data_IF_048447066667
#
_entry.id   IF_048447066667
#
_cell.length_a   1.000
_cell.length_b   1.000
_cell.length_c   1.000
_cell.angle_alpha   90.00
_cell.angle_beta   90.00
_cell.angle_gamma   90.00
#
_symmetry.space_group_name_H-M   'P 1'
#
loop_
_entity.id
_entity.type
_entity.pdbx_description
1 polymer ?
#
# COMPACT_ATOMS: atom_id res chain seq x y z
N UNK A 1 -9.74 -0.58 -4.56
CA UNK A 1 -8.32 -0.92 -5.50
C UNK A 1 -8.63 -1.96 -6.10
N UNK A 2 -8.33 -1.83 -7.58
CA UNK A 2 -7.97 -3.19 -8.46
C UNK A 2 -6.99 -3.69 -8.64
N UNK A 3 -6.82 -4.86 -9.55
CA UNK A 3 -5.35 -5.34 -9.47
C UNK A 3 -4.25 -4.63 -10.33
N UNK A 4 -4.97 -4.34 -11.32
CA UNK A 4 -4.15 -3.43 -12.58
C UNK A 4 -3.54 -1.98 -11.86
N UNK A 5 -4.65 -1.32 -11.04
CA UNK A 5 -4.41 -0.04 -10.46
C UNK A 5 -2.73 -0.43 -9.40
N UNK A 6 -3.38 -1.63 -8.92
CA UNK A 6 -1.54 -2.22 -7.92
C UNK A 6 -0.51 -2.89 -8.96
N UNK A 7 -0.52 -2.77 -10.25
CA UNK A 7 0.39 -3.18 -11.31
C UNK A 7 0.77 -1.97 -11.34
N UNK A 8 -0.58 -1.18 -12.04
CA UNK A 8 0.58 0.41 -12.52
C UNK A 8 0.96 1.21 -11.45
N UNK A 9 0.81 1.13 -9.97
CA UNK A 9 1.21 1.82 -8.60
C UNK A 9 2.85 0.74 -8.73
N UNK A 10 2.87 -0.25 -8.98
CA UNK A 10 4.02 -1.08 -8.79
C UNK A 10 5.15 -0.22 -10.06
N UNK A 11 4.43 -0.02 -11.18
CA UNK A 11 5.09 0.47 -12.41
C UNK A 11 5.56 1.78 -11.92
N UNK A 12 4.99 2.97 -11.36
CA UNK A 12 4.75 4.38 -11.36
C UNK A 12 5.90 4.23 -10.03
N UNK A 13 5.98 3.43 -9.18
CA UNK A 13 6.62 3.54 -7.82
C UNK A 13 8.11 3.35 -8.39
N UNK A 14 8.18 2.20 -9.48
CA UNK A 14 10.07 1.00 -9.87
C UNK A 14 10.62 2.62 -10.77
N UNK A 15 9.45 3.61 -11.47
CA UNK A 15 9.83 4.43 -12.28
C UNK A 15 10.79 6.02 -11.22
N UNK A 16 10.29 6.32 -9.97
CA UNK A 16 10.74 7.02 -9.02
C UNK A 16 12.05 6.77 -8.41
N UNK A 17 12.75 5.77 -8.56
CA UNK A 17 13.56 4.97 -7.81
C UNK A 17 14.17 3.68 -8.19
N UNK A 18 14.89 2.94 -7.11
CA UNK A 18 15.76 1.69 -7.76
C UNK A 18 14.23 0.64 -8.33
N UNK A 19 14.61 0.47 -9.26
CA UNK A 19 14.13 -1.13 -10.05
C UNK A 19 14.41 -2.00 -9.81
N UNK A 20 13.58 -2.95 -9.77
CA UNK A 20 13.15 -4.09 -8.93
C UNK A 20 12.83 -5.58 -9.55
N UNK A 21 13.05 -5.70 -10.84
CA UNK A 21 11.80 -6.37 -11.41
C UNK A 21 10.95 -7.35 -11.36
N UNK A 22 11.73 -8.26 -10.10
CA UNK A 22 11.26 -9.48 -8.87
C UNK A 22 9.85 -8.90 -8.43
N UNK A 23 9.76 -7.51 -8.18
CA UNK A 23 9.06 -6.81 -7.55
C UNK A 23 7.35 -7.05 -8.41
N UNK A 24 7.18 -6.54 -9.60
CA UNK A 24 6.66 -6.63 -10.07
C UNK A 24 6.13 -7.98 -10.60
N UNK A 25 7.14 -9.08 -10.74
CA UNK A 25 6.50 -10.30 -11.21
C UNK A 25 5.55 -10.69 -9.53
N UNK A 26 6.01 -10.91 -8.52
CA UNK A 26 5.30 -10.84 -7.13
C UNK A 26 3.95 -9.84 -7.00
N UNK A 27 3.85 -8.85 -7.61
CA UNK A 27 2.53 -8.17 -7.82
C UNK A 27 1.80 -8.81 -8.97
N UNK A 28 2.04 -9.24 -9.87
CA UNK A 28 1.20 -10.10 -10.70
C UNK A 28 0.50 -11.36 -10.77
N UNK A 29 1.37 -11.72 -9.47
CA UNK A 29 0.81 -13.13 -8.94
C UNK A 29 -0.35 -13.63 -7.67
N UNK A 30 -0.56 -12.11 -7.52
CA UNK A 30 -1.87 -11.86 -6.66
C UNK A 30 -2.89 -11.91 -7.81
N UNK A 31 -4.47 -12.49 -6.39
CA UNK A 31 -5.28 -12.53 -7.22
C UNK A 31 -6.45 -11.31 -7.28
N UNK A 32 -6.94 -11.00 -8.54
CA UNK A 32 -8.02 -9.68 -8.28
C UNK A 32 -8.78 -9.68 -6.71
N UNK A 33 -9.20 -10.95 -5.98
CA UNK A 33 -10.00 -10.81 -5.55
C UNK A 33 -9.29 -10.80 -4.07
N UNK A 34 -7.81 -11.41 -3.97
CA UNK A 34 -6.64 -10.49 -3.00
C UNK A 34 -6.48 -8.94 -2.87
N UNK A 35 -6.24 -8.71 -4.07
CA UNK A 35 -5.71 -7.03 -3.84
C UNK A 35 -6.99 -6.38 -4.00
N UNK A 36 -8.55 -6.42 -3.83
CA UNK A 36 -9.24 -5.63 -3.67
C UNK A 36 -9.86 -6.30 -1.93
N UNK A 37 -9.45 -7.41 -1.44
CA UNK A 37 -9.84 -8.08 -0.24
C UNK A 37 -9.12 -7.35 0.91
N UNK A 38 -7.25 -7.65 0.83
CA UNK A 38 -6.53 -6.80 1.66
C UNK A 38 -6.58 -5.23 1.64
N UNK A 39 -6.77 -4.78 0.49
CA UNK A 39 -6.66 -3.11 0.14
C UNK A 39 -8.07 -2.45 1.08
N UNK A 40 -9.32 -3.04 0.65
CA UNK A 40 -10.65 -2.23 1.46
C UNK A 40 -9.89 -3.02 2.94
N UNK A 41 -9.32 -4.26 3.16
CA UNK A 41 -9.43 -4.23 5.07
C UNK A 41 -7.99 -3.08 5.65
N UNK A 42 -7.50 -2.63 4.64
CA UNK A 42 -6.10 -2.10 5.20
C UNK A 42 -6.66 -0.49 5.05
N UNK A 43 -7.01 0.24 4.05
CA UNK A 43 -8.18 1.50 3.83
C UNK A 43 -9.38 1.99 4.88
N UNK A 44 -10.03 0.86 5.59
CA UNK A 44 -10.71 0.80 6.79
C UNK A 44 -10.12 0.99 8.60
N UNK A 45 -8.63 0.41 7.92
CA UNK A 45 -8.13 1.03 9.84
C UNK A 45 -7.36 2.29 9.53
N UNK A 46 -7.45 2.87 8.58
CA UNK A 46 -7.03 4.82 8.58
C UNK A 46 -7.76 5.50 9.61
N UNK A 47 -7.52 6.17 10.34
CA UNK A 47 -6.16 6.74 10.34
C UNK A 47 -4.82 6.20 10.88
N UNK A 48 -5.24 4.91 11.95
CA UNK A 48 -3.99 3.77 12.38
C UNK A 48 -3.45 3.28 10.71
N UNK A 49 -1.96 3.81 10.67
CA UNK A 49 -1.38 3.50 9.66
C UNK A 49 -0.55 2.37 9.86
N UNK A 50 -0.42 1.80 10.81
CA UNK A 50 0.51 0.82 11.35
C UNK A 50 -0.46 -0.55 11.39
N UNK A 51 -2.32 -0.42 11.65
CA UNK A 51 -3.04 -1.74 11.04
C UNK A 51 -2.74 -1.86 9.58
N UNK A 52 -2.88 -0.47 8.91
CA UNK A 52 -3.12 -0.53 7.95
C UNK A 52 -2.10 -1.14 7.21
N UNK A 53 -0.89 -0.92 7.15
CA UNK A 53 0.55 -1.47 6.66
C UNK A 53 0.49 -2.97 6.90
N UNK A 54 -0.11 -3.78 7.96
CA UNK A 54 -0.17 -4.89 8.26
C UNK A 54 -0.82 -5.52 7.81
N UNK A 55 -2.27 -4.71 6.85
CA UNK A 55 -2.51 -5.71 6.11
C UNK A 55 -2.18 -5.50 4.75
N UNK A 56 -1.45 -4.72 4.36
CA UNK A 56 -1.23 -4.55 3.32
C UNK A 56 -0.23 -5.53 2.74
N UNK A 57 0.94 -5.45 4.16
CA UNK A 57 2.04 -6.98 3.90
C UNK A 57 1.16 -8.01 3.49
N UNK A 58 -0.04 -8.80 3.75
CA UNK A 58 -0.47 -9.78 2.93
C UNK A 58 -0.25 -9.61 1.52
N UNK A 59 -0.28 -9.05 0.94
CA UNK A 59 -0.04 -8.73 -0.63
C UNK A 59 1.21 -9.51 -1.15
N UNK A 60 1.55 -10.34 -1.89
CA UNK A 60 2.61 -10.31 -2.37
C UNK A 60 3.87 -9.01 -3.16
N UNK A 61 4.69 -9.10 -3.23
CA UNK A 61 5.37 -7.68 -3.45
C UNK A 61 5.05 -6.57 -2.95
N UNK A 62 4.36 -6.51 -2.12
CA UNK A 62 4.16 -5.17 -0.66
C UNK A 62 4.45 -5.53 0.64
N UNK A 63 5.93 -4.53 0.17
CA UNK A 63 7.19 -4.25 1.54
C UNK A 63 6.28 -2.97 2.22
N UNK A 64 6.94 -2.49 3.32
CA UNK A 64 6.74 -1.15 3.73
C UNK A 64 7.10 -0.08 2.51
N UNK A 65 7.99 0.18 1.56
CA UNK A 65 7.92 1.12 0.72
C UNK A 65 6.63 0.83 -0.04
N UNK A 66 6.34 -0.24 -0.78
CA UNK A 66 5.25 -0.15 -1.50
C UNK A 66 3.82 -0.21 -0.83
N UNK A 67 3.68 -0.54 0.43
CA UNK A 67 2.65 0.01 1.39
C UNK A 67 2.37 1.15 1.37
N UNK A 68 3.43 1.68 1.87
CA UNK A 68 3.44 3.36 2.16
C UNK A 68 3.07 4.35 0.31
N UNK A 69 3.58 3.40 -0.35
CA UNK A 69 2.91 4.11 -1.82
C UNK A 69 1.56 4.28 -1.58
N UNK A 70 0.75 2.78 -1.36
CA UNK A 70 -0.47 2.29 -1.66
C UNK A 70 -1.42 3.15 -0.31
N UNK A 71 -0.86 3.43 0.41
CA UNK A 71 -1.65 4.29 1.71
C UNK A 71 -1.53 5.63 0.84
N UNK A 72 -0.59 6.52 0.84
CA UNK A 72 -0.26 7.64 0.13
C UNK A 72 -1.52 8.02 -1.17
N UNK A 73 -1.45 6.85 -2.05
CA UNK A 73 -2.56 6.81 -3.40
C UNK A 73 -3.90 6.69 -2.85
N UNK A 74 -4.08 6.13 -1.71
CA UNK A 74 -5.73 6.01 -1.06
C UNK A 74 -6.37 7.37 0.05
N UNK A 75 -5.36 7.87 0.64
CA UNK A 75 -5.47 9.09 1.73
C UNK A 75 -4.09 9.64 1.64
N UNK A 76 -3.68 10.74 0.65
CA UNK A 76 -2.46 11.60 0.85
C UNK A 76 -2.47 12.76 1.81
N UNK A 77 -3.54 12.58 2.88
CA UNK A 77 -3.73 13.72 3.86
C UNK A 77 -3.24 13.17 4.95
N UNK A 78 -3.19 11.47 5.11
CA UNK A 78 -2.85 10.84 6.14
C UNK A 78 -1.39 10.37 5.71
N UNK A 79 -0.93 9.67 5.12
CA UNK A 79 -0.04 9.12 4.70
C UNK A 79 0.90 9.53 3.79
N UNK A 80 2.06 9.73 3.98
CA UNK A 80 2.96 9.98 3.34
C UNK A 80 3.91 8.90 2.46
N UNK A 81 4.11 9.06 0.91
CA UNK A 81 5.14 7.68 0.31
C UNK A 81 6.41 7.82 1.00
N UNK A 82 7.47 6.83 1.52
CA UNK A 82 8.72 6.34 2.00
C UNK A 82 9.59 6.31 0.98
N UNK A 83 9.85 7.22 0.37
CA UNK A 83 10.93 7.19 -1.00
C UNK A 83 12.00 7.70 -0.12
N UNK A 84 13.49 6.77 -1.05
CA UNK A 84 14.59 6.86 -0.68
C UNK A 84 15.21 8.24 -0.03
N UNK A 85 15.17 9.20 -0.83
CA UNK A 85 15.32 10.72 -0.98
C UNK A 85 14.73 11.52 0.23
N UNK A 86 13.52 11.13 0.63
CA UNK A 86 12.79 11.58 1.33
C UNK A 86 12.97 11.22 3.36
N UNK A 87 13.76 10.17 2.92
CA UNK A 87 14.58 9.32 4.41
C UNK A 87 15.82 10.26 4.09
N UNK A 88 16.49 10.00 3.50
CA UNK A 88 17.77 10.88 3.03
C UNK A 88 17.82 12.52 3.46
N UNK A 89 17.06 13.05 3.66
CA UNK A 89 16.53 14.50 3.82
C UNK A 89 16.24 14.05 5.44
N UNK A 90 15.89 13.50 6.09
CA UNK A 90 16.08 13.41 7.92
C UNK A 90 16.74 13.06 8.11
N UNK A 91 17.73 13.77 9.32
CA UNK A 91 19.43 13.30 9.78
C UNK A 91 18.92 12.58 10.90
N UNK A 92 17.72 12.40 10.97
CA UNK A 92 17.26 11.37 12.27
C UNK A 92 17.15 9.94 12.20
N UNK A 93 16.67 9.71 11.00
CA UNK A 93 17.30 8.37 10.16
C UNK A 93 18.09 8.15 9.51
N UNK A 94 18.39 6.53 10.26
CA UNK A 94 19.65 5.68 9.44
C UNK A 94 18.76 5.36 7.66
N UNK A 95 19.26 5.33 6.59
CA UNK A 95 18.39 5.39 5.66
C UNK A 95 18.66 3.90 4.96
N UNK A 96 18.53 2.60 5.76
CA UNK A 96 19.12 1.70 5.57
C UNK A 96 17.48 0.58 5.73
N UNK A 97 16.85 1.16 7.15
CA UNK A 97 15.84 0.57 7.33
C UNK A 97 14.16 0.70 7.19
N UNK A 98 14.06 -0.26 5.99
CA UNK A 98 12.55 -0.26 5.06
C UNK A 98 11.33 -1.10 6.38
N UNK A 99 11.40 -0.65 7.61
CA UNK A 99 10.62 -1.55 8.22
C UNK A 99 8.83 -0.76 8.96
N UNK A 100 8.43 -1.89 9.71
CA UNK A 100 7.24 -0.57 9.70
C UNK A 100 7.47 0.33 10.74
N UNK A 101 8.07 0.32 11.67
CA UNK A 101 8.44 1.08 12.84
C UNK A 101 9.37 2.06 12.32
N UNK A 102 9.82 1.86 11.47
CA UNK A 102 10.77 3.46 10.54
C UNK A 102 9.91 4.01 9.81
N UNK A 103 8.61 3.53 9.31
CA UNK A 103 7.62 4.38 8.28
C UNK A 103 6.93 5.24 9.45
N UNK A 104 6.92 4.50 10.67
CA UNK A 104 6.00 5.23 11.32
C UNK A 104 6.84 6.18 11.84
N UNK A 105 8.02 6.63 12.46
CA UNK A 105 8.79 7.53 12.33
C UNK A 105 8.97 8.45 11.40
N UNK A 106 8.93 8.20 10.14
CA UNK A 106 8.93 8.82 9.20
C UNK A 106 7.60 9.96 9.33
N UNK A 107 6.74 9.22 9.48
CA UNK A 107 5.27 9.49 9.28
C UNK A 107 5.16 11.09 10.10
N UNK A 108 5.96 10.31 11.29
CA UNK A 108 6.08 11.50 12.08
C UNK A 108 6.97 12.92 11.97
N UNK A 109 8.01 12.74 11.24
CA UNK A 109 8.99 13.57 10.86
C UNK A 109 8.00 14.60 9.61
N UNK A 110 7.47 13.90 9.18
CA UNK A 110 6.66 14.60 7.64
C UNK A 110 5.36 15.38 8.21
N UNK A 111 5.27 14.68 9.12
CA UNK A 111 4.06 15.55 9.86
C UNK A 111 3.61 16.64 10.64
N UNK A 112 5.14 16.66 11.52
CA UNK A 112 5.81 17.74 11.94
C UNK A 112 5.86 19.19 11.20
N UNK A 113 6.65 18.60 9.87
CA UNK A 113 6.95 19.73 9.33
C UNK A 113 5.69 20.42 8.50
N UNK A 114 4.74 19.09 8.13
CA UNK A 114 3.73 19.34 7.72
C UNK A 114 2.68 20.45 8.14
N UNK A 115 2.43 20.74 9.77
CA UNK A 115 1.87 21.34 10.61
C UNK A 115 2.85 22.78 10.86
N UNK A 116 4.34 22.64 10.83
CA UNK A 116 5.10 24.43 10.92
C UNK A 116 5.05 24.47 9.69
N UNK A 117 4.44 23.76 8.28
CA UNK A 117 4.27 24.81 7.14
C UNK A 117 2.68 24.88 7.28
N UNK A 118 1.75 24.46 8.32
CA UNK A 118 0.62 25.16 8.16
C UNK A 118 0.34 25.91 8.92
N UNK A 119 1.15 26.45 9.62
CA UNK A 119 1.54 27.45 10.52
C UNK A 119 1.79 28.68 10.29
N UNK A 120 3.26 28.53 9.41
CA UNK A 120 3.95 29.67 9.00
C UNK A 120 3.13 30.10 7.91
N UNK A 121 2.20 29.52 6.93
CA UNK A 121 1.20 30.09 5.87
C UNK A 121 0.16 30.75 6.63
N UNK A 122 -0.07 31.07 7.66
CA UNK A 122 -1.36 31.70 8.36
C UNK A 122 -2.13 32.11 7.78
N UNK A 123 -2.72 30.58 7.13
CA UNK A 123 -3.93 30.62 6.44
C UNK A 123 -4.03 31.16 4.50
N UNK A 124 -2.57 31.43 4.35
CA UNK A 124 -1.98 31.78 2.89
C UNK A 124 -2.09 31.15 2.24
N UNK A 125 -3.02 30.17 1.32
CA UNK A 125 -2.63 29.08 -0.13
C UNK A 125 -3.56 28.05 0.30
N UNK A 126 -2.59 26.65 -0.17
CA UNK A 126 -3.38 25.55 -0.20
C UNK A 126 -2.66 24.93 1.32
N UNK A 127 -3.94 24.46 2.29
CA UNK A 127 -3.33 23.08 3.28
C UNK A 127 -2.10 22.40 2.85
N UNK A 128 -0.80 21.95 3.88
CA UNK A 128 -0.16 21.12 3.33
C UNK A 128 -0.28 19.91 4.09
N UNK A 129 0.18 18.99 3.37
CA UNK A 129 -0.49 17.28 3.54
C UNK A 129 0.83 16.59 3.61
N UNK A 130 0.76 15.63 4.02
CA UNK A 130 2.07 14.32 3.77
C UNK A 130 2.33 14.12 2.76
N UNK A 131 1.64 13.44 2.03
CA UNK A 131 2.06 13.58 0.35
C UNK A 131 2.65 14.70 -0.15
N UNK A 132 2.18 15.79 -0.16
CA UNK A 132 2.49 16.94 -0.35
C UNK A 132 3.85 17.64 0.04
N UNK A 133 4.05 17.07 1.40
CA UNK A 133 5.41 17.34 1.82
C UNK A 133 6.55 16.38 0.93
N UNK A 134 6.29 14.93 1.25
CA UNK A 134 7.03 13.95 0.45
C UNK A 134 7.80 14.55 -0.86
N UNK A 135 6.27 14.71 -1.90
CA UNK A 135 6.62 15.47 -3.48
C UNK A 135 7.73 16.40 -3.11
N UNK A 136 7.47 17.32 -2.44
CA UNK A 136 8.32 18.38 -2.25
C UNK A 136 9.92 18.01 -2.14
N UNK A 137 10.09 17.55 -0.94
CA UNK A 137 11.44 16.77 -1.01
C UNK A 137 11.66 15.82 -2.13
N UNK A 138 11.28 15.03 -2.65
CA UNK A 138 11.71 14.11 -3.46
C UNK A 138 12.19 15.02 -4.59
N UNK A 139 11.06 16.04 -5.23
CA UNK A 139 11.43 17.41 -6.39
C UNK A 139 12.53 18.30 -5.81
N UNK A 140 12.94 18.33 -4.84
CA UNK A 140 13.99 19.45 -4.64
C UNK A 140 15.19 18.58 -4.66
N UNK A 141 15.25 17.25 -4.25
CA UNK A 141 16.09 15.92 -4.50
C UNK A 141 16.76 15.89 -6.29
N UNK A 142 15.21 15.38 -6.65
CA UNK A 142 15.97 15.03 -8.24
C UNK A 142 15.91 16.53 -8.79
N UNK A 143 15.89 17.67 -8.99
CA UNK A 143 16.38 19.17 -8.80
C UNK A 143 17.51 19.31 -8.90
N UNK A 144 18.16 19.27 -7.44
CA UNK A 144 19.55 19.36 -7.09
C UNK A 144 20.60 18.18 -7.96
N UNK A 145 20.07 17.32 -8.18
CA UNK A 145 20.66 16.05 -9.13
C UNK A 145 21.03 16.38 -10.51
N UNK A 146 19.43 16.72 -11.34
CA UNK A 146 18.99 17.21 -12.93
C UNK A 146 19.48 18.76 -13.20
N UNK A 147 19.54 19.71 -12.42
CA UNK A 147 19.61 20.59 -12.07
C UNK A 147 19.97 21.96 -11.34
N UNK A 148 21.00 21.70 -10.94
CA UNK A 148 21.56 22.17 -9.33
C UNK A 148 21.62 23.81 -9.41
N UNK A 149 21.67 24.39 -10.40
CA UNK A 149 21.17 25.58 -11.07
C UNK A 149 19.96 26.50 -10.68
N UNK A 150 18.74 25.47 -10.66
CA UNK A 150 17.51 26.17 -10.03
C UNK A 150 17.46 26.69 -9.45
N UNK A 151 18.30 25.48 -8.11
CA UNK A 151 18.05 26.20 -7.02
C UNK A 151 19.94 26.62 -6.47
N UNK A 152 20.68 27.43 -7.51
CA UNK A 152 21.25 28.71 -7.56
C UNK A 152 22.61 27.79 -6.60
N UNK A 153 22.61 26.51 -6.72
CA UNK A 153 23.90 25.94 -6.56
C UNK A 153 24.79 25.14 -7.86
N UNK A 154 26.04 25.99 -7.68
CA UNK A 154 26.99 25.63 -8.80
C UNK A 154 26.88 23.76 -8.95
N UNK A 155 27.12 23.63 -10.25
CA UNK A 155 26.86 22.16 -11.01
C UNK A 155 28.02 21.49 -10.56
N UNK A 156 27.78 20.71 -9.71
CA UNK A 156 28.44 19.92 -8.91
C UNK A 156 28.95 18.29 -9.65
N UNK A 157 30.16 18.73 -10.29
CA UNK A 157 31.01 17.60 -11.22
C UNK A 157 31.19 16.15 -10.52
N UNK A 158 29.84 15.48 -9.94
CA UNK A 158 29.58 13.85 -9.69
C UNK A 158 29.50 13.18 -10.63
N UNK A 159 30.42 12.13 -10.62
CA UNK A 159 29.75 11.38 -11.62
C UNK A 159 28.54 10.53 -11.13
N UNK A 160 27.85 10.63 -11.69
CA UNK A 160 25.90 10.20 -11.87
C UNK A 160 26.55 8.49 -11.26
N UNK A 161 25.45 8.01 -9.83
CA UNK A 161 25.81 6.71 -10.18
C UNK A 161 24.85 5.82 -10.48
N UNK A 162 25.91 4.99 -11.77
CA UNK A 162 24.90 4.47 -12.85
C UNK A 162 23.76 3.63 -12.36
N UNK A 163 22.42 4.01 -12.56
CA UNK A 163 22.04 3.44 -12.83
C UNK A 163 21.27 2.84 -14.22
N UNK A 164 21.65 3.22 -15.36
CA UNK A 164 21.06 3.33 -16.44
C UNK A 164 22.04 1.51 -17.06
N UNK A 165 20.78 0.55 -16.98
CA UNK A 165 20.80 -0.44 -17.98
C UNK A 165 20.67 -0.17 -19.72
N UNK A 166 21.12 -0.46 -20.40
CA UNK A 166 21.17 -0.26 -21.72
C UNK A 166 20.01 -0.68 -21.99
N UNK A 167 19.23 -0.25 -23.07
CA UNK A 167 18.66 -0.44 -24.34
C UNK A 167 19.10 -1.22 -25.50
N UNK A 168 18.03 -2.41 -25.85
CA UNK A 168 19.29 -3.29 -26.44
C UNK A 168 18.91 -2.40 -28.20
N UNK A 169 20.14 -2.13 -28.78
CA UNK A 169 19.84 -1.77 -29.91
C UNK A 169 19.72 -3.02 -30.91
N UNK A 170 18.49 -2.96 -31.79
CA UNK A 170 18.89 -3.93 -32.95
C UNK A 170 19.37 -3.55 -34.09
N UNK A 171 20.68 -4.13 -34.50
CA UNK A 171 21.42 -4.27 -35.63
C UNK A 171 21.22 -5.39 -36.46
N UNK A 172 21.36 -5.28 -37.91
CA UNK A 172 21.05 -6.35 -38.79
C UNK A 172 22.38 -6.12 -39.60
N UNK A 173 22.78 -7.37 -39.86
CA UNK A 173 23.45 -7.78 -41.38
C UNK A 173 25.08 -6.76 -41.01
N UNK A 174 25.72 -8.05 -41.26
CA UNK A 174 26.82 -8.17 -42.55
C UNK A 174 27.82 -9.06 -42.74
N UNK A 175 27.95 -10.28 -43.20
CA UNK A 175 28.99 -10.98 -43.68
C UNK A 175 30.62 -11.09 -43.74
N UNK A 176 30.85 -12.56 -44.32
CA UNK A 176 32.54 -12.31 -43.24
C UNK A 176 34.10 -12.38 -44.11
N UNK A 177 35.29 -12.82 -43.81
CA UNK A 177 36.82 -13.22 -44.26
C UNK A 177 36.81 -14.58 -44.37
N UNK A 178 36.41 -14.88 -45.46
CA UNK A 178 37.21 -16.28 -46.21
C UNK A 178 38.61 -15.85 -46.15
N UNK A 179 39.73 -17.11 -45.62
CA UNK A 179 41.58 -16.95 -46.07
C UNK A 179 41.51 -18.55 -45.70
N UNK A 180 42.32 -19.05 -47.14
CA UNK A 180 42.80 -20.52 -47.33
C UNK A 180 43.66 -21.26 -45.88
N UNK A 181 43.45 -22.68 -46.14
CA UNK A 181 45.07 -23.04 -44.92
C UNK A 181 45.40 -24.65 -45.10
N UNK A 182 44.84 -25.39 -45.95
CA UNK A 182 45.18 -26.42 -46.33
C UNK A 182 45.16 -27.76 -44.49
N UNK A 183 45.36 -29.00 -44.92
CA UNK A 183 44.94 -29.91 -43.65
C UNK A 183 44.25 -30.93 -43.83
N UNK A 184 44.38 -32.15 -45.07
CA UNK A 184 44.53 -33.74 -45.40
C UNK A 184 43.66 -34.62 -43.96
N UNK A 185 42.53 -35.37 -44.92
CA UNK A 185 42.27 -37.10 -45.05
C UNK A 185 41.34 -37.57 -44.34
N UNK A 186 40.43 -38.51 -44.37
CA UNK A 186 39.80 -39.83 -44.40
C UNK A 186 38.09 -39.63 -43.80
N UNK A 187 37.48 -40.40 -44.03
CA UNK A 187 36.21 -40.66 -44.43
C UNK A 187 35.78 -40.79 -42.96
N UNK A 188 34.03 -40.88 -43.17
CA UNK A 188 32.93 -41.52 -44.04
C UNK A 188 31.83 -41.11 -44.33
N UNK A 189 31.00 -42.18 -44.92
CA UNK A 189 29.48 -41.66 -45.20
C UNK A 189 28.45 -42.22 -45.16
N UNK A 190 27.08 -41.66 -44.53
CA UNK A 190 25.90 -41.96 -44.88
C UNK A 190 24.82 -41.42 -44.72
N UNK A 191 24.71 -41.33 -45.95
CA UNK A 191 22.88 -40.75 -46.13
C UNK A 191 21.50 -41.98 -45.90
N UNK A 192 20.65 -41.64 -45.46
CA UNK A 192 19.60 -42.36 -46.25
C UNK A 192 18.59 -40.85 -45.44
N UNK A 193 17.55 -40.25 -46.44
CA UNK A 193 16.35 -39.62 -46.42
C UNK A 193 15.29 -40.70 -46.20
N UNK A 194 14.04 -40.20 -45.40
CA UNK A 194 12.85 -40.84 -45.83
C UNK A 194 11.73 -40.14 -44.50
N UNK A 195 10.64 -39.14 -44.85
CA UNK A 195 10.05 -38.50 -45.81
C UNK A 195 9.12 -39.56 -45.53
N UNK A 196 7.67 -38.57 -45.14
CA UNK A 196 6.31 -38.94 -45.43
C UNK A 196 5.49 -39.20 -44.68
N UNK A 197 3.97 -39.41 -44.17
CA UNK A 197 3.15 -38.73 -44.41
C UNK A 197 2.15 -38.04 -43.15
N UNK A 198 1.39 -37.09 -43.08
CA UNK A 198 0.25 -37.18 -42.87
C UNK A 198 -1.06 -37.89 -43.14
N UNK A 199 -1.81 -38.17 -42.10
CA UNK A 199 -3.45 -38.50 -42.44
C UNK A 199 -4.47 -37.73 -41.43
N UNK A 200 -5.92 -37.51 -41.67
CA UNK A 200 -6.61 -36.36 -40.78
C UNK A 200 -7.33 -37.84 -40.56
N UNK A 201 -8.77 -37.02 -40.04
CA UNK A 201 -9.97 -38.06 -40.23
C UNK A 201 -10.14 -38.50 -38.78
N UNK A 202 -11.72 -38.56 -38.24
CA UNK A 202 -13.02 -37.79 -37.83
C UNK A 202 -13.27 -38.70 -37.23
N UNK A 203 -15.02 -37.87 -37.41
CA UNK A 203 -15.87 -37.36 -36.12
C UNK A 203 -16.51 -38.57 -35.19
N UNK A 204 -17.13 -38.58 -34.36
CA UNK A 204 -18.60 -38.84 -33.86
C UNK A 204 -19.05 -38.77 -32.69
N UNK A 205 -20.26 -37.86 -32.50
CA UNK A 205 -21.02 -37.65 -31.39
C UNK A 205 -22.53 -37.85 -31.13
N UNK A 206 -22.74 -38.68 -29.77
CA UNK A 206 -24.22 -38.99 -29.56
C UNK A 206 -24.17 -39.04 -28.04
N UNK A 207 -25.48 -38.23 -27.84
CA UNK A 207 -26.34 -38.49 -26.77
C UNK A 207 -27.36 -40.32 -26.45
N UNK A 208 -27.25 -40.33 -25.28
CA UNK A 208 -28.53 -40.31 -24.35
C UNK A 208 -28.90 -41.11 -23.18
N UNK A 209 -28.93 -40.97 -22.14
CA UNK A 209 -29.83 -41.63 -21.03
C UNK A 209 -31.74 -41.06 -21.41
N UNK A 210 -32.59 -41.60 -20.49
CA UNK A 210 -32.73 -42.37 -19.30
C UNK A 210 -33.29 -43.78 -19.46
N UNK A 211 -33.14 -44.67 -18.09
CA UNK A 211 -34.26 -45.31 -17.40
C UNK A 211 -33.87 -45.98 -16.36
N UNK A 212 -34.93 -45.60 -15.42
CA UNK A 212 -35.91 -46.80 -13.91
C UNK A 212 -37.17 -46.39 -14.60
N UNK A 213 -37.66 -47.42 -13.66
CA UNK A 213 -37.57 -47.84 -12.35
C UNK A 213 -37.74 -49.45 -11.81
N UNK A 214 -37.66 -49.40 -10.63
CA UNK A 214 -38.56 -50.33 -9.22
C UNK A 214 -37.96 -50.48 -7.96
N UNK A 215 -38.89 -50.46 -7.26
CA UNK A 215 -38.45 -50.58 -5.70
C UNK A 215 -39.48 -52.13 -5.62
N UNK A 216 -39.45 -52.89 -4.39
CA UNK A 216 -39.58 -52.81 -2.96
C UNK A 216 -38.24 -53.36 -2.00
N UNK A 217 -38.76 -53.48 -0.93
CA UNK A 217 -39.55 -53.26 0.68
C UNK A 217 -38.45 -52.55 2.08
N UNK A 218 -39.53 -51.80 2.29
CA UNK A 218 -39.65 -51.23 3.53
C UNK A 218 -40.50 -52.74 4.60
N UNK A 219 -40.50 -53.02 5.62
CA UNK A 219 -40.39 -52.50 7.43
C UNK A 219 -39.55 -53.13 8.30
N UNK A 220 -39.42 -52.11 9.43
CA UNK A 220 -40.03 -51.60 10.11
C UNK A 220 -39.50 -50.95 11.31
N UNK A 221 -39.59 -49.98 11.93
CA UNK A 221 -39.50 -49.40 13.55
C UNK A 221 -40.05 -50.33 14.92
N UNK A 222 -40.36 -49.26 16.05
CA UNK A 222 -40.10 -48.12 16.98
C UNK A 222 -39.32 -48.99 17.70
N UNK A 223 -38.99 -47.92 19.76
CA UNK A 223 -40.11 -47.34 19.96
C UNK A 223 -39.37 -46.26 21.00
N UNK A 224 -39.44 -45.16 20.58
CA UNK A 224 -40.13 -44.00 21.80
C UNK A 224 -39.52 -43.73 23.37
N UNK A 225 -39.98 -42.58 23.73
CA UNK A 225 -40.23 -42.42 25.34
C UNK A 225 -40.75 -40.71 25.34
N UNK A 226 -41.89 -40.31 25.81
CA UNK A 226 -42.54 -39.35 25.38
C UNK A 226 -42.59 -38.55 26.85
N UNK A 227 -42.62 -36.87 27.19
CA UNK A 227 -43.56 -36.19 28.57
C UNK A 227 -42.13 -36.23 29.49
N UNK A 228 -43.35 -35.34 30.61
CA UNK A 228 -44.23 -34.64 30.80
C UNK A 228 -44.25 -33.31 31.28
N UNK A 229 -44.90 -31.91 30.80
CA UNK A 229 -45.63 -30.90 31.24
C UNK A 229 -45.39 -30.07 32.55
N UNK A 230 -45.82 -28.98 31.71
CA UNK A 230 -46.54 -27.52 32.65
C UNK A 230 -46.11 -27.26 34.40
N UNK A 231 -45.57 -25.90 34.07
CA UNK A 231 -46.46 -24.74 35.06
C UNK A 231 -46.38 -23.03 34.48
N UNK A 232 -46.87 -22.72 34.61
CA UNK A 232 -46.98 -20.61 34.60
C UNK A 232 -47.53 -19.88 35.73
N UNK A 233 -47.83 -18.95 35.98
CA UNK A 233 -47.10 -17.50 36.70
C UNK A 233 -48.09 -16.95 37.58
N UNK A 234 -46.93 -16.15 38.30
CA UNK A 234 -47.72 -15.44 39.60
C UNK A 234 -46.32 -14.38 40.47
N UNK A 235 -46.30 -13.24 40.61
CA UNK A 235 -47.06 -12.05 40.60
C UNK A 235 -46.46 -10.47 40.86
N UNK A 236 -47.68 -10.03 40.17
CA UNK A 236 -47.76 -8.61 40.47
C UNK A 236 -46.75 -7.52 40.79
N UNK A 237 -47.08 -6.13 40.12
CA UNK A 237 -46.99 -4.84 40.76
C UNK A 237 -45.55 -4.08 40.93
N UNK A 238 -45.34 -2.50 41.24
CA UNK A 238 -45.67 -0.92 40.44
C UNK A 238 -45.42 -0.05 40.30
N UNK A 239 -45.72 0.49 39.32
CA UNK A 239 -46.03 1.65 39.22
C UNK A 239 -45.41 2.83 40.48
N UNK A 240 -44.90 4.05 40.89
CA UNK A 240 -45.36 5.08 40.06
C UNK A 240 -43.40 5.82 40.14
N UNK A 241 -42.92 6.42 38.98
CA UNK A 241 -43.17 8.12 38.32
C UNK A 241 -43.12 9.11 39.81
N UNK A 242 -42.66 10.46 39.21
CA UNK A 242 -42.36 11.54 39.58
C UNK A 242 -40.96 11.97 40.32
N UNK A 243 -39.95 12.69 40.21
CA UNK A 243 -39.94 14.36 39.74
C UNK A 243 -39.61 15.34 41.09
N UNK A 244 -39.31 16.28 40.69
CA UNK A 244 -38.23 17.25 41.48
C UNK A 244 -38.03 17.56 42.73
N UNK A 245 -36.39 17.99 42.89
CA UNK A 245 -36.01 18.83 42.85
C UNK A 245 -35.81 20.08 43.98
N UNK A 246 -34.80 20.57 44.59
CA UNK A 246 -34.52 21.81 45.16
C UNK A 246 -34.70 21.47 47.04
N UNK A 247 -34.19 22.15 47.85
CA UNK A 247 -33.53 23.43 48.49
C UNK A 247 -32.67 22.95 49.34
N UNK A 248 -31.78 24.07 49.36
CA UNK A 248 -31.17 24.63 50.93
C UNK A 248 -30.36 23.80 52.29
N UNK A 249 -30.09 24.38 52.73
CA UNK A 249 -29.34 25.92 53.04
C UNK A 249 -28.18 25.90 53.97
N UNK A 250 -27.54 26.86 54.12
CA UNK A 250 -26.51 27.43 55.15
C UNK A 250 -25.26 26.86 55.49
N UNK A 251 -23.88 27.55 55.92
CA UNK A 251 -23.73 28.73 56.02
C UNK A 251 -22.28 28.18 56.63
N UNK A 252 -21.49 29.33 56.31
CA UNK A 252 -21.06 31.01 56.49
C UNK A 252 -19.81 31.58 56.59
N UNK A 253 -19.55 32.79 55.85
CA UNK A 253 -18.56 33.61 56.08
C UNK A 253 -16.90 33.36 55.95
N UNK A 254 -15.87 33.73 55.63
CA UNK A 254 -15.98 34.89 54.79
C UNK A 254 -14.56 35.21 54.02
N UNK A 255 -14.07 35.72 53.28
CA UNK A 255 -13.87 37.37 52.87
C UNK A 255 -13.71 38.11 51.59
N UNK A 256 -13.53 38.89 51.68
CA UNK A 256 -13.43 39.87 49.72
C UNK A 256 -12.32 40.79 50.31
N UNK A 257 -11.36 40.90 48.35
CA UNK A 257 -10.97 42.30 48.58
C UNK A 257 -11.03 42.11 47.05
N UNK A 258 -11.34 43.44 46.23
CA UNK A 258 -11.51 43.48 44.53
C UNK A 258 -10.17 44.15 44.05
N UNK A 259 -9.88 44.31 43.21
CA UNK A 259 -8.56 44.33 42.46
C UNK A 259 -7.60 45.94 42.22
N UNK A 260 -6.52 45.99 41.62
CA UNK A 260 -5.57 47.70 41.51
C UNK A 260 -5.82 47.52 39.87
N UNK A 261 -5.72 48.34 39.22
CA UNK A 261 -5.37 49.02 37.78
C UNK A 261 -4.95 49.98 37.85
N UNK A 262 -3.81 50.29 37.72
CA UNK A 262 -3.39 51.64 36.72
C UNK A 262 -1.62 51.93 36.40
N UNK A 263 -1.61 51.75 35.03
CA UNK A 263 -0.66 52.58 34.58
C UNK A 263 0.60 52.92 34.54
N UNK A 264 1.98 53.30 33.46
CA UNK A 264 2.31 54.27 33.13
C UNK A 264 4.35 53.49 33.02
N UNK A 265 4.56 53.58 31.31
CA UNK A 265 4.62 54.02 30.46
C UNK A 265 6.30 54.71 30.02
N UNK A 266 7.15 54.30 29.29
CA UNK A 266 8.27 54.78 28.64
C UNK A 266 9.47 55.05 29.44
N UNK A 267 10.33 54.42 28.60
CA UNK A 267 11.90 55.11 28.27
C UNK A 267 12.62 53.82 27.39
N UNK A 268 13.05 53.61 26.70
CA UNK A 268 13.92 54.42 25.54
C UNK A 268 15.36 54.10 25.82
N UNK A 269 15.94 53.64 24.46
CA UNK A 269 17.76 53.52 24.61
C UNK A 269 18.81 53.71 25.53
N UNK A 270 19.62 52.73 25.43
CA UNK A 270 20.80 53.62 24.81
C UNK A 270 21.85 52.06 23.58
#
# INVERSE_FOLDING_TARGET
>A
MIHEELVQLMKWKQARGKFYPQLSYLIKVNTPRAVMQETKKAFRKLPNIESAMTALSNLKGVGTATASALLAAASPEIAPFMADECVQAIPEMEGSDYTAREYLNFVSHIRNVCDRLNEEQNGCGKKWFPHMVELALWTHNIVSDLQPQLLGKEPNNRPAANGGSPLPSDESNLEPPATNGNGKLVTDCVNEDTTTSCTEDSMDAKAASPSTPATPATPASPSDNSDSAVSTPRTKRQLEEGSSAEENSLGDSSEATLPNIAKKLRKATH
#
